data_IF_227801414066
#
_entry.id   IF_227801414066
#
_cell.length_a   1.000
_cell.length_b   1.000
_cell.length_c   1.000
_cell.angle_alpha   90.00
_cell.angle_beta   90.00
_cell.angle_gamma   90.00
#
_symmetry.space_group_name_H-M   'P 1'
#
loop_
_entity.id
_entity.type
_entity.pdbx_description
1 polymer ?
#
# COMPACT_ATOMS: atom_id res chain seq x y z
N UNK A 1 -2.94 -32.53 -22.36
CA UNK A 1 -1.69 -31.58 -21.32
C UNK A 1 -2.12 -30.31 -22.46
N UNK A 2 -2.23 -29.78 -23.56
CA UNK A 2 -2.27 -28.50 -24.71
C UNK A 2 -3.45 -27.37 -23.91
N UNK A 3 -4.79 -28.71 -23.58
CA UNK A 3 -5.62 -27.56 -23.02
C UNK A 3 -5.62 -27.30 -21.90
N UNK A 4 -4.61 -27.79 -20.99
CA UNK A 4 -4.41 -26.82 -19.81
C UNK A 4 -3.68 -26.18 -19.78
N UNK A 5 -2.82 -25.94 -20.76
CA UNK A 5 -1.73 -24.22 -20.99
C UNK A 5 -2.62 -23.56 -21.51
N UNK A 6 -3.20 -24.10 -22.14
CA UNK A 6 -4.34 -23.03 -23.04
C UNK A 6 -5.03 -22.27 -21.66
N UNK A 7 -5.91 -23.50 -21.22
CA UNK A 7 -6.84 -22.42 -19.94
C UNK A 7 -6.23 -22.12 -18.91
N UNK A 8 -4.69 -21.92 -18.50
CA UNK A 8 -3.85 -21.34 -17.88
C UNK A 8 -3.74 -20.18 -17.88
N UNK A 9 -3.26 -20.00 -19.60
CA UNK A 9 -2.89 -18.83 -20.33
C UNK A 9 -3.92 -17.90 -20.43
N UNK A 10 -5.25 -18.60 -20.51
CA UNK A 10 -6.18 -17.33 -20.21
C UNK A 10 -6.67 -16.68 -18.96
N UNK A 11 -6.40 -17.39 -17.84
CA UNK A 11 -6.02 -16.84 -16.54
C UNK A 11 -5.24 -16.24 -16.51
N UNK A 12 -4.30 -16.01 -16.94
CA UNK A 12 -3.17 -15.43 -16.82
C UNK A 12 -1.76 -15.75 -15.61
N UNK A 13 -1.72 -17.16 -15.93
CA UNK A 13 -1.31 -18.43 -15.01
C UNK A 13 -0.33 -18.83 -15.98
N UNK A 14 1.00 -18.56 -15.72
CA UNK A 14 2.25 -19.10 -16.37
C UNK A 14 2.19 -20.94 -16.12
N UNK A 15 2.31 -21.97 -17.06
CA UNK A 15 2.28 -23.11 -16.67
C UNK A 15 4.38 -23.17 -16.91
N UNK A 16 4.71 -24.56 -16.37
CA UNK A 16 6.09 -24.81 -16.63
C UNK A 16 5.99 -25.40 -17.48
N UNK A 17 5.59 -26.08 -17.96
CA UNK A 17 5.45 -26.39 -19.38
C UNK A 17 5.46 -25.38 -20.52
N UNK A 18 5.92 -24.26 -20.28
CA UNK A 18 6.01 -23.29 -20.86
C UNK A 18 7.51 -22.96 -20.87
N UNK A 19 7.99 -22.38 -19.71
CA UNK A 19 8.93 -22.22 -19.08
C UNK A 19 8.66 -22.66 -17.96
N UNK A 20 10.23 -23.44 -17.70
CA UNK A 20 10.70 -23.87 -16.49
C UNK A 20 11.55 -22.64 -15.59
N UNK A 21 11.95 -22.92 -14.20
CA UNK A 21 12.08 -21.74 -13.40
C UNK A 21 13.35 -21.55 -13.50
N UNK A 22 14.17 -22.83 -13.66
CA UNK A 22 16.04 -22.15 -14.27
C UNK A 22 16.09 -21.59 -15.50
N UNK A 23 14.96 -21.60 -16.67
CA UNK A 23 15.17 -21.47 -17.95
C UNK A 23 14.64 -19.79 -17.72
N UNK A 24 13.81 -19.64 -16.79
CA UNK A 24 13.61 -18.48 -16.89
C UNK A 24 14.36 -17.19 -15.97
N UNK A 25 15.12 -18.24 -14.99
CA UNK A 25 16.27 -17.58 -14.19
C UNK A 25 17.31 -16.84 -15.58
N UNK A 26 17.85 -18.50 -16.19
CA UNK A 26 19.06 -17.84 -17.17
C UNK A 26 17.87 -16.47 -18.30
N UNK A 27 17.04 -16.45 -18.55
CA UNK A 27 16.95 -15.32 -19.77
C UNK A 27 16.68 -14.50 -19.28
N UNK A 28 16.22 -14.64 -17.75
CA UNK A 28 16.39 -12.83 -17.36
C UNK A 28 17.73 -12.24 -16.87
N UNK A 29 18.74 -13.28 -16.55
CA UNK A 29 20.07 -12.67 -16.08
C UNK A 29 20.80 -12.22 -17.95
N UNK A 30 20.21 -12.53 -18.37
CA UNK A 30 20.67 -12.39 -19.95
C UNK A 30 20.46 -11.01 -20.40
N UNK A 31 18.66 -10.64 -20.18
CA UNK A 31 17.83 -9.27 -20.55
C UNK A 31 18.68 -8.26 -19.29
N UNK A 32 18.77 -8.39 -18.37
CA UNK A 32 19.37 -7.46 -17.42
C UNK A 32 20.70 -6.38 -18.24
N UNK A 33 21.10 -7.15 -18.79
CA UNK A 33 21.97 -6.59 -19.19
C UNK A 33 21.83 -5.52 -20.61
N UNK A 34 20.58 -5.34 -20.80
CA UNK A 34 19.97 -4.85 -22.13
C UNK A 34 19.10 -3.64 -21.38
N UNK A 35 18.34 -3.95 -20.02
CA UNK A 35 17.48 -2.79 -19.39
C UNK A 35 18.40 -1.62 -19.45
N UNK A 36 17.26 -0.62 -19.67
CA UNK A 36 17.35 0.43 -19.56
C UNK A 36 17.89 0.95 -18.14
N UNK A 37 18.66 2.33 -18.31
CA UNK A 37 19.49 2.73 -17.18
C UNK A 37 18.47 3.12 -15.48
N UNK A 38 17.24 3.66 -16.34
CA UNK A 38 15.89 4.48 -15.48
C UNK A 38 15.51 3.38 -14.88
N UNK A 39 15.05 1.38 -15.44
CA UNK A 39 14.14 1.24 -15.37
C UNK A 39 14.77 -0.41 -14.57
N UNK A 40 14.37 -1.21 -13.70
CA UNK A 40 15.18 -2.39 -12.82
C UNK A 40 13.88 -3.48 -12.65
N UNK A 41 14.11 -4.86 -12.63
CA UNK A 41 13.29 -5.60 -12.25
C UNK A 41 13.09 -5.17 -10.91
N UNK A 42 11.66 -5.69 -10.30
CA UNK A 42 11.56 -4.87 -8.95
C UNK A 42 11.98 -5.70 -7.81
N UNK A 43 12.39 -7.16 -7.98
CA UNK A 43 12.52 -7.76 -7.07
C UNK A 43 14.07 -8.38 -7.21
N UNK A 44 14.80 -8.51 -6.86
CA UNK A 44 16.11 -9.84 -7.37
C UNK A 44 15.71 -11.30 -7.80
N UNK A 45 16.59 -11.52 -8.51
CA UNK A 45 15.98 -12.48 -9.34
C UNK A 45 17.18 -13.54 -8.86
N UNK A 46 16.84 -14.23 -7.96
CA UNK A 46 17.55 -15.62 -7.43
C UNK A 46 16.81 -16.88 -7.28
N UNK A 47 17.58 -18.06 -6.81
CA UNK A 47 16.96 -19.28 -7.03
C UNK A 47 15.53 -19.02 -5.62
N UNK A 48 16.21 -19.00 -4.56
CA UNK A 48 15.17 -18.22 -3.39
C UNK A 48 13.79 -17.35 -3.75
N UNK A 49 13.98 -16.57 -5.16
CA UNK A 49 12.50 -15.34 -4.86
C UNK A 49 12.32 -15.99 -6.01
N UNK A 50 12.25 -16.82 -7.12
CA UNK A 50 11.59 -17.35 -8.31
C UNK A 50 10.31 -17.25 -8.39
N UNK A 51 9.64 -17.67 -7.06
CA UNK A 51 8.26 -17.72 -6.95
C UNK A 51 8.04 -16.66 -7.17
N UNK A 52 8.31 -15.22 -6.43
CA UNK A 52 7.57 -14.25 -6.66
C UNK A 52 7.38 -13.35 -7.60
N UNK A 53 8.23 -13.76 -8.43
CA UNK A 53 8.73 -13.33 -10.78
C UNK A 53 7.21 -14.12 -10.82
N UNK A 54 6.85 -15.35 -10.57
CA UNK A 54 5.57 -16.20 -11.55
C UNK A 54 4.34 -14.93 -11.09
N UNK A 55 4.67 -14.36 -9.77
CA UNK A 55 3.19 -12.95 -9.32
C UNK A 55 3.31 -12.09 -10.27
N UNK A 56 4.62 -11.80 -10.53
CA UNK A 56 4.23 -10.35 -11.17
C UNK A 56 4.33 -10.42 -13.28
N UNK A 57 4.58 -11.77 -13.60
CA UNK A 57 4.37 -12.07 -14.79
C UNK A 57 3.13 -11.82 -15.13
N UNK A 58 2.99 -11.63 -16.22
CA UNK A 58 1.85 -12.02 -17.46
C UNK A 58 2.05 -12.45 -18.80
N UNK A 59 1.04 -13.70 -19.34
CA UNK A 59 1.08 -14.44 -20.17
C UNK A 59 0.15 -14.29 -21.28
N UNK A 60 0.59 -13.87 -22.18
CA UNK A 60 -0.12 -13.86 -23.87
C UNK A 60 -0.16 -15.19 -24.46
N UNK A 61 -0.93 -15.58 -25.02
CA UNK A 61 -1.02 -16.77 -25.89
C UNK A 61 -1.28 -16.11 -27.66
N UNK A 62 -0.36 -16.04 -28.73
CA UNK A 62 -1.14 -15.78 -30.29
C UNK A 62 -0.79 -17.15 -30.82
N UNK A 63 -1.68 -17.31 -31.88
CA UNK A 63 -1.81 -18.02 -32.80
C UNK A 63 -1.45 -17.40 -34.06
N UNK A 64 -0.25 -17.88 -35.00
CA UNK A 64 0.03 -17.89 -36.18
C UNK A 64 0.67 -18.95 -37.03
N UNK A 65 -0.24 -19.09 -38.43
CA UNK A 65 0.07 -20.19 -39.07
C UNK A 65 0.16 -22.01 -38.24
N UNK A 66 -1.35 -22.10 -37.52
CA UNK A 66 -1.26 -22.95 -36.88
C UNK A 66 -0.13 -23.43 -35.56
N UNK A 67 0.30 -22.14 -35.34
CA UNK A 67 1.53 -22.38 -34.04
C UNK A 67 0.86 -21.76 -32.84
N UNK A 68 1.09 -22.15 -31.60
CA UNK A 68 0.94 -21.20 -30.45
C UNK A 68 1.99 -20.57 -30.34
N UNK A 69 1.98 -19.11 -30.01
CA UNK A 69 3.72 -18.77 -29.49
C UNK A 69 3.26 -17.91 -28.23
N UNK A 70 3.66 -18.26 -27.12
CA UNK A 70 3.58 -17.96 -26.00
C UNK A 70 4.62 -16.48 -25.77
N UNK A 71 3.66 -15.21 -25.54
CA UNK A 71 4.59 -14.42 -24.85
C UNK A 71 4.38 -13.94 -23.62
N UNK A 72 5.37 -13.65 -22.74
CA UNK A 72 6.41 -13.59 -21.19
C UNK A 72 6.55 -12.26 -21.58
N UNK A 73 5.82 -11.69 -20.44
CA UNK A 73 5.62 -10.01 -20.12
C UNK A 73 6.25 -9.38 -18.69
N UNK A 74 7.38 -9.19 -18.57
CA UNK A 74 8.09 -8.90 -17.16
C UNK A 74 7.48 -7.17 -16.88
N UNK A 75 7.27 -6.51 -15.87
CA UNK A 75 6.86 -5.34 -15.80
C UNK A 75 8.32 -4.86 -15.09
N UNK A 76 9.08 -3.75 -15.93
CA UNK A 76 9.88 -2.91 -15.46
C UNK A 76 9.41 -1.90 -14.62
N UNK A 77 10.44 -1.55 -13.72
CA UNK A 77 9.83 -0.58 -12.47
C UNK A 77 11.01 0.74 -13.09
N UNK A 78 10.60 1.95 -12.26
CA UNK A 78 11.36 2.81 -11.94
C UNK A 78 12.12 2.77 -10.77
N UNK A 79 13.46 2.92 -10.71
CA UNK A 79 14.36 2.86 -10.11
C UNK A 79 13.44 3.89 -8.52
N UNK A 80 13.02 4.20 -8.74
CA UNK A 80 12.39 5.52 -7.36
C UNK A 80 11.67 4.38 -6.64
N UNK A 81 11.51 4.52 -5.84
CA UNK A 81 10.58 3.60 -4.34
C UNK A 81 9.71 4.86 -3.39
N UNK A 82 8.24 4.58 -3.51
CA UNK A 82 7.47 5.27 -3.02
C UNK A 82 7.23 4.46 -1.36
N UNK A 83 6.80 4.93 -0.41
CA UNK A 83 6.43 4.75 0.60
C UNK A 83 4.98 4.90 0.30
N UNK A 84 3.82 4.08 1.14
CA UNK A 84 2.60 3.88 0.81
C UNK A 84 2.41 4.33 2.48
N UNK A 85 1.37 5.58 2.65
CA UNK A 85 0.53 5.64 3.94
C UNK A 85 -0.75 5.79 3.34
N UNK A 86 -1.29 5.00 4.46
CA UNK A 86 -2.65 4.98 4.39
C UNK A 86 -3.24 5.85 5.34
N UNK A 87 -4.07 6.80 5.16
CA UNK A 87 -4.73 7.88 5.42
C UNK A 87 -6.43 7.96 5.71
N UNK A 88 -6.41 7.97 7.39
CA UNK A 88 -7.99 7.52 7.77
C UNK A 88 -8.35 8.64 8.01
N UNK A 89 -9.68 9.22 8.68
CA UNK A 89 -10.50 9.95 8.65
C UNK A 89 -10.57 10.08 10.30
N UNK A 90 -9.99 10.67 11.28
CA UNK A 90 -9.99 10.78 12.64
C UNK A 90 -11.33 11.77 12.56
N UNK A 91 -12.05 11.49 13.86
CA UNK A 91 -12.95 11.93 14.06
C UNK A 91 -13.28 12.84 15.51
N UNK A 92 -13.24 13.89 15.92
CA UNK A 92 -13.07 14.58 17.33
C UNK A 92 -14.41 14.90 17.30
N UNK A 93 -14.84 14.51 18.52
CA UNK A 93 -16.43 15.15 19.05
C UNK A 93 -16.39 16.41 19.52
N UNK A 94 -17.22 17.16 18.96
CA UNK A 94 -17.47 18.66 18.70
C UNK A 94 -18.49 18.61 20.23
N UNK A 95 -19.43 18.03 20.63
CA UNK A 95 -20.41 17.89 21.66
C UNK A 95 -21.10 16.71 21.99
N UNK A 96 -22.19 16.69 23.01
CA UNK A 96 -22.41 15.89 23.34
C UNK A 96 -23.35 14.93 22.58
N UNK A 97 -24.01 15.77 21.49
CA UNK A 97 -24.69 15.45 20.83
C UNK A 97 -24.20 14.75 19.42
N UNK A 98 -23.15 14.15 19.46
CA UNK A 98 -22.46 13.23 18.29
C UNK A 98 -22.27 14.08 17.40
N UNK A 99 -21.90 15.42 17.01
CA UNK A 99 -21.24 15.89 16.41
C UNK A 99 -19.74 15.80 16.21
N UNK A 100 -18.92 15.49 15.22
CA UNK A 100 -17.51 15.68 15.12
C UNK A 100 -17.21 16.20 14.14
N UNK A 101 -15.61 16.63 14.35
CA UNK A 101 -15.11 17.68 13.24
C UNK A 101 -13.93 16.46 12.47
N UNK A 102 -13.74 16.76 11.34
CA UNK A 102 -12.48 16.05 10.95
C UNK A 102 -12.05 16.44 9.75
N UNK A 103 -10.49 16.22 9.02
CA UNK A 103 -10.40 17.17 7.74
C UNK A 103 -9.98 16.08 6.25
N UNK A 104 -10.76 14.95 6.57
CA UNK A 104 -10.52 14.11 5.39
C UNK A 104 -11.74 13.33 5.41
N UNK A 105 -12.61 12.95 4.30
CA UNK A 105 -14.12 12.55 4.15
C UNK A 105 -13.73 11.21 4.21
N UNK A 106 -12.75 10.49 3.29
CA UNK A 106 -12.90 9.22 2.64
C UNK A 106 -11.33 9.25 3.48
N UNK A 107 -10.80 7.31 3.03
CA UNK A 107 -9.97 6.80 3.16
C UNK A 107 -9.17 6.68 1.96
N UNK A 108 -8.08 7.14 2.10
CA UNK A 108 -6.83 6.96 0.59
C UNK A 108 -5.53 6.25 1.20
N UNK A 109 -4.76 5.97 -0.02
CA UNK A 109 -3.83 5.98 -0.51
C UNK A 109 -2.88 6.93 -0.44
N UNK A 110 -1.72 7.69 0.28
CA UNK A 110 -0.78 8.52 -0.04
C UNK A 110 0.70 7.82 -0.56
N UNK A 111 0.95 7.81 -1.79
CA UNK A 111 2.46 7.64 -2.53
C UNK A 111 3.35 8.97 -1.87
N UNK A 112 4.51 8.29 -1.59
CA UNK A 112 5.00 9.73 -1.55
C UNK A 112 7.15 9.48 -1.75
N UNK A 113 7.97 9.82 -2.17
CA UNK A 113 9.00 9.71 -2.51
C UNK A 113 9.71 9.58 -0.61
N UNK A 114 11.02 9.24 -0.72
CA UNK A 114 11.64 9.07 0.30
C UNK A 114 11.49 10.71 0.81
N UNK A 115 12.21 11.40 -0.09
CA UNK A 115 12.49 12.65 0.67
C UNK A 115 11.39 13.70 0.55
N UNK A 116 10.17 13.22 0.31
CA UNK A 116 8.72 14.02 0.66
C UNK A 116 8.43 15.33 -0.78
N UNK A 117 9.32 14.79 -1.36
CA UNK A 117 9.36 16.07 -3.28
C UNK A 117 8.36 15.74 -3.93
N UNK A 118 7.82 14.20 -4.06
CA UNK A 118 7.13 13.75 -5.22
C UNK A 118 5.67 13.12 -4.38
N UNK A 119 4.33 13.40 -4.92
CA UNK A 119 3.69 12.56 -4.31
C UNK A 119 1.96 12.10 -5.64
N UNK A 120 1.84 11.32 -4.89
CA UNK A 120 0.13 10.72 -5.54
C UNK A 120 -0.61 9.81 -4.68
N UNK A 121 -2.40 10.32 -5.14
CA UNK A 121 -3.03 9.51 -4.17
C UNK A 121 -3.78 8.69 -4.64
N UNK A 122 -4.15 7.83 -4.17
CA UNK A 122 -5.04 6.62 -4.49
C UNK A 122 -6.08 5.98 -3.81
N UNK A 123 -7.11 6.38 -4.47
CA UNK A 123 -8.16 5.36 -3.71
C UNK A 123 -8.12 4.06 -3.12
N UNK A 124 -7.45 3.05 -4.04
CA UNK A 124 -7.30 1.51 -3.75
C UNK A 124 -5.73 1.51 -3.70
N UNK A 125 -5.47 0.51 -3.66
CA UNK A 125 -4.67 -0.26 -3.99
C UNK A 125 -4.58 -1.73 -5.23
N UNK A 126 -5.55 -1.45 -5.62
CA UNK A 126 -6.35 -2.84 -6.65
C UNK A 126 -5.18 -2.74 -7.83
N UNK A 127 -4.54 -2.05 -8.30
CA UNK A 127 -3.82 -2.16 -9.82
C UNK A 127 -2.10 -2.59 -8.67
N UNK A 128 -1.91 -2.82 -7.60
CA UNK A 128 -0.82 -3.41 -6.84
C UNK A 128 -1.04 -5.37 -7.00
N UNK A 129 0.30 -5.45 -7.19
CA UNK A 129 0.80 -6.56 -6.98
C UNK A 129 1.87 -7.04 -5.25
N UNK A 130 1.72 -7.80 -3.99
CA UNK A 130 2.22 -8.25 -3.15
C UNK A 130 3.42 -9.38 -3.82
N UNK A 131 4.78 -8.57 -3.68
CA UNK A 131 5.90 -9.30 -4.42
C UNK A 131 6.82 -8.94 -3.38
N UNK A 132 7.30 -10.19 -2.66
CA UNK A 132 7.57 -10.54 -1.35
C UNK A 132 7.23 -9.67 -0.22
N UNK A 133 7.96 -8.46 -0.21
CA UNK A 133 7.58 -7.18 0.91
C UNK A 133 7.73 -6.05 0.18
N UNK A 134 6.96 -5.86 -1.08
CA UNK A 134 6.75 -4.55 -1.76
C UNK A 134 5.72 -4.66 -2.33
N UNK A 135 5.11 -3.57 -2.84
CA UNK A 135 4.32 -3.34 -3.87
C UNK A 135 4.66 -3.11 -4.98
N UNK A 136 4.63 -4.17 -6.14
CA UNK A 136 4.48 -3.26 -7.93
C UNK A 136 3.30 -3.17 -8.60
N UNK A 137 2.77 -1.99 -8.71
CA UNK A 137 1.79 -1.33 -8.87
C UNK A 137 1.86 -1.13 -10.27
N UNK A 138 1.00 -1.06 -11.36
CA UNK A 138 0.60 -0.43 -12.99
C UNK A 138 0.32 1.35 -12.05
N UNK A 139 1.10 1.70 -12.98
CA UNK A 139 1.35 3.40 -12.87
C UNK A 139 0.95 3.79 -14.50
N UNK A 140 -0.09 4.51 -14.19
CA UNK A 140 -0.70 5.94 -15.46
C UNK A 140 -0.89 7.11 -15.08
N UNK A 141 -0.75 7.33 -13.72
CA UNK A 141 -1.57 8.89 -13.09
C UNK A 141 -0.34 9.61 -13.77
N UNK A 142 -0.23 11.17 -12.74
CA UNK A 142 0.53 12.19 -13.24
C UNK A 142 1.34 11.97 -11.72
N UNK A 143 2.51 12.11 -11.25
CA UNK A 143 3.46 12.55 -10.16
C UNK A 143 3.53 14.30 -10.04
N UNK A 144 2.75 14.35 -9.00
CA UNK A 144 3.00 15.63 -8.28
C UNK A 144 3.90 15.80 -7.38
N UNK A 145 4.09 17.58 -6.98
CA UNK A 145 5.33 18.09 -6.67
C UNK A 145 4.41 18.32 -5.02
N UNK A 146 4.79 18.24 -3.93
CA UNK A 146 4.61 18.47 -2.68
C UNK A 146 4.76 20.05 -2.79
N UNK A 147 5.97 20.56 -3.17
CA UNK A 147 6.41 22.07 -3.45
C UNK A 147 5.33 22.89 -3.91
N UNK A 148 5.05 22.55 -5.47
CA UNK A 148 3.95 23.63 -6.32
C UNK A 148 2.66 23.11 -6.19
N UNK A 149 2.38 21.82 -5.69
CA UNK A 149 0.96 21.29 -5.86
C UNK A 149 0.62 20.94 -4.21
N UNK A 150 0.58 21.30 -3.06
CA UNK A 150 0.53 20.74 -1.51
C UNK A 150 -0.82 20.38 -1.64
N UNK A 151 -1.00 19.44 -1.08
CA UNK A 151 -2.86 18.61 -0.60
C UNK A 151 -2.55 19.10 1.13
N UNK A 152 -3.66 19.18 1.51
CA UNK A 152 -3.72 19.05 3.21
C UNK A 152 -2.94 17.93 3.82
N UNK A 153 -2.68 16.34 3.27
CA UNK A 153 -1.58 15.45 3.93
C UNK A 153 -0.29 16.23 3.74
N UNK A 154 -0.17 16.42 2.87
CA UNK A 154 1.53 16.47 2.63
C UNK A 154 1.78 17.48 3.09
N UNK A 155 1.08 18.71 3.53
CA UNK A 155 1.60 19.62 4.37
C UNK A 155 1.61 19.17 5.42
N UNK A 156 0.68 18.60 6.40
CA UNK A 156 0.82 17.91 7.64
C UNK A 156 1.91 17.35 7.65
N UNK A 157 2.45 16.09 6.75
CA UNK A 157 3.10 15.83 7.42
C UNK A 157 4.98 16.17 6.90
N UNK A 158 4.38 17.66 6.62
CA UNK A 158 6.26 18.39 6.72
C UNK A 158 6.06 19.34 8.00
N UNK A 159 5.23 19.10 8.90
CA UNK A 159 5.25 19.39 10.46
C UNK A 159 4.06 21.05 10.46
N UNK A 160 3.66 20.99 10.20
CA UNK A 160 2.36 22.39 9.94
C UNK A 160 2.42 22.47 11.59
N UNK A 161 2.79 23.70 11.83
CA UNK A 161 2.36 23.99 13.26
C UNK A 161 0.78 24.66 13.42
N UNK A 162 0.21 25.06 12.45
CA UNK A 162 -1.21 25.43 12.34
C UNK A 162 -1.82 24.61 11.19
N UNK A 163 -2.89 24.43 10.89
CA UNK A 163 -3.95 23.79 9.90
C UNK A 163 -3.55 24.66 8.63
N UNK A 164 -3.56 23.97 7.91
CA UNK A 164 -2.38 24.20 6.10
C UNK A 164 -4.02 25.03 5.79
N UNK A 165 -3.87 25.96 4.51
CA UNK A 165 -5.16 26.69 4.15
C UNK A 165 -6.01 25.55 3.07
N UNK A 166 -5.11 24.79 2.47
CA UNK A 166 -6.07 23.81 1.94
C UNK A 166 -6.13 22.55 2.40
N UNK A 167 -6.64 22.43 3.71
CA UNK A 167 -6.95 21.65 4.96
C UNK A 167 -8.22 22.29 5.11
N UNK A 168 -9.65 21.22 4.23
CA UNK A 168 -11.06 21.25 4.63
C UNK A 168 -11.24 20.83 6.07
N UNK A 169 -12.28 21.61 6.70
CA UNK A 169 -13.26 20.62 7.70
C UNK A 169 -14.01 20.73 7.37
N UNK A 170 -14.83 19.55 8.12
CA UNK A 170 -16.05 18.92 7.94
C UNK A 170 -16.66 18.81 9.24
N UNK A 171 -17.69 18.80 9.24
CA UNK A 171 -18.53 18.28 10.84
C UNK A 171 -19.95 17.36 9.79
N UNK A 172 -19.98 16.11 10.54
CA UNK A 172 -20.81 15.05 10.55
C UNK A 172 -21.12 14.90 11.99
N UNK A 173 -22.33 14.14 11.85
CA UNK A 173 -22.74 13.45 12.70
C UNK A 173 -23.08 12.11 12.38
N UNK A 174 -22.84 11.27 13.39
CA UNK A 174 -22.42 9.83 13.69
C UNK A 174 -22.92 9.15 14.81
N UNK A 175 -23.85 8.43 14.28
CA UNK A 175 -24.82 7.32 16.00
C UNK A 175 -24.28 6.41 15.90
N UNK A 176 -23.10 5.66 15.36
CA UNK A 176 -22.48 4.14 15.16
C UNK A 176 -21.26 3.89 14.88
N UNK A 177 -20.26 2.64 15.00
CA UNK A 177 -19.44 2.64 15.25
C UNK A 177 -19.08 2.93 13.70
N UNK A 178 -17.58 3.34 13.25
CA UNK A 178 -17.01 3.11 11.98
C UNK A 178 -15.69 2.77 11.84
N UNK A 179 -16.14 1.46 10.86
CA UNK A 179 -15.40 0.42 9.50
C UNK A 179 -14.69 1.28 8.72
N UNK A 180 -13.06 0.26 8.89
CA UNK A 180 -12.21 1.34 7.16
C UNK A 180 -12.22 -0.25 7.25
N UNK A 181 -11.99 -0.51 5.86
CA UNK A 181 -11.08 -1.51 5.49
C UNK A 181 -9.77 -1.73 5.58
N UNK A 182 -9.00 -2.61 6.11
CA UNK A 182 -7.68 -2.64 5.84
C UNK A 182 -7.65 -3.08 4.71
N UNK A 183 -6.00 -2.87 4.18
CA UNK A 183 -5.04 -3.10 3.18
C UNK A 183 -5.47 -5.46 2.98
N UNK A 184 -4.85 -5.30 4.18
CA UNK A 184 -5.20 -6.91 4.46
C UNK A 184 -6.20 -7.85 4.50
N UNK A 185 -6.76 -8.47 3.35
CA UNK A 185 -7.77 -9.40 3.25
C UNK A 185 -7.98 -9.83 4.79
N UNK A 186 -9.51 -9.36 5.30
CA UNK A 186 -10.17 -9.78 6.68
C UNK A 186 -9.52 -9.15 7.78
N UNK A 187 -9.11 -7.47 7.30
CA UNK A 187 -8.47 -7.27 8.17
C UNK A 187 -9.45 -5.48 8.43
N UNK A 188 -9.69 -5.35 9.33
CA UNK A 188 -10.09 -3.91 9.63
C UNK A 188 -9.92 -3.06 10.88
N UNK A 189 -10.11 -2.00 10.55
CA UNK A 189 -9.79 -1.10 11.63
C UNK A 189 -10.97 -0.45 11.97
N UNK A 190 -11.28 -0.18 13.27
CA UNK A 190 -12.27 0.38 13.79
C UNK A 190 -11.87 1.26 14.85
N UNK A 191 -13.03 2.46 14.61
CA UNK A 191 -12.96 3.47 15.60
C UNK A 191 -14.34 3.33 16.18
N UNK A 192 -13.94 3.26 18.14
CA UNK A 192 -15.18 3.53 18.81
C UNK A 192 -14.72 5.00 19.66
N UNK A 193 -16.09 5.26 19.49
CA UNK A 193 -16.03 6.77 19.96
C UNK A 193 -16.82 6.54 20.75
N UNK A 194 -15.94 6.96 22.50
CA UNK A 194 -16.21 7.11 23.85
C UNK A 194 -16.39 8.41 24.40
N UNK A 195 -18.11 8.94 24.60
CA UNK A 195 -17.97 10.13 24.69
C UNK A 195 -17.97 10.76 25.80
N UNK A 196 -17.58 10.01 27.50
CA UNK A 196 -17.13 10.12 28.59
C UNK A 196 -16.07 10.67 29.37
N UNK A 197 -14.99 9.69 27.92
CA UNK A 197 -13.18 10.46 28.16
C UNK A 197 -13.04 9.85 27.21
N UNK A 198 -12.19 11.44 27.32
CA UNK A 198 -11.37 11.06 25.27
C UNK A 198 -10.06 10.22 25.39
N UNK A 199 -10.57 9.11 25.00
CA UNK A 199 -9.28 7.84 24.67
C UNK A 199 -9.80 7.39 23.18
N UNK A 200 -9.60 8.18 22.03
CA UNK A 200 -9.67 7.69 20.69
C UNK A 200 -8.43 6.51 21.09
N UNK A 201 -9.05 5.21 21.06
CA UNK A 201 -8.73 3.40 21.17
C UNK A 201 -8.94 3.52 19.51
N UNK A 202 -7.45 3.01 18.50
CA UNK A 202 -7.58 2.56 17.49
C UNK A 202 -7.35 1.09 17.77
N UNK A 203 -8.01 0.19 17.25
CA UNK A 203 -7.45 -1.12 17.78
C UNK A 203 -7.02 -1.60 16.34
N UNK A 204 -5.62 -2.03 16.41
CA UNK A 204 -4.89 -2.77 14.75
C UNK A 204 -5.42 -4.03 15.38
N UNK A 205 -5.58 -5.15 14.23
CA UNK A 205 -5.09 -6.49 14.72
C UNK A 205 -4.18 -7.24 15.22
N UNK A 206 -3.77 -6.27 15.22
CA UNK A 206 -1.91 -6.45 15.27
C UNK A 206 -1.47 -5.95 16.43
N UNK A 207 -2.60 -5.75 17.87
CA UNK A 207 -2.10 -5.56 19.24
C UNK A 207 -1.61 -4.45 19.41
N UNK A 208 -1.51 -3.02 18.68
CA UNK A 208 -0.96 -2.02 19.26
C UNK A 208 -2.81 -0.86 18.97
N UNK A 209 -2.45 -0.59 19.92
CA UNK A 209 -3.63 0.22 21.05
C UNK A 209 -2.54 1.62 20.77
N UNK A 210 -3.34 2.91 19.62
CA UNK A 210 -2.88 4.16 19.76
C UNK A 210 -4.10 4.75 20.50
N UNK A 211 -3.51 5.95 21.07
CA UNK A 211 -3.55 7.13 22.19
C UNK A 211 -3.24 8.22 21.59
N UNK A 212 -4.52 9.07 21.55
CA UNK A 212 -3.79 10.22 20.83
C UNK A 212 -5.07 11.46 21.52
N UNK A 213 -4.09 12.73 21.73
CA UNK A 213 -5.12 13.82 22.54
C UNK A 213 -5.18 15.03 21.59
N UNK A 214 -4.62 14.77 20.28
CA UNK A 214 -4.14 16.01 19.14
C UNK A 214 -4.07 15.54 17.71
N UNK A 215 -4.69 14.57 17.24
CA UNK A 215 -5.36 14.42 16.39
C UNK A 215 -4.99 14.00 14.80
N UNK A 216 -3.63 13.32 15.05
CA UNK A 216 -2.37 12.62 14.19
C UNK A 216 -1.63 11.34 14.33
N UNK A 217 -1.96 10.14 13.51
CA UNK A 217 -1.50 9.32 14.33
C UNK A 217 -0.71 8.37 13.20
N UNK A 218 0.81 8.57 13.25
CA UNK A 218 1.43 7.35 12.65
C UNK A 218 1.28 6.26 13.24
N UNK A 219 0.96 4.83 12.73
CA UNK A 219 1.50 3.89 12.87
C UNK A 219 1.93 2.74 11.62
N UNK A 220 3.39 2.35 12.16
CA UNK A 220 4.09 1.81 10.94
C UNK A 220 3.93 0.11 11.25
N UNK A 221 3.23 -0.34 10.39
CA UNK A 221 2.93 -1.71 10.01
C UNK A 221 3.98 -2.53 9.54
N UNK A 222 4.61 -2.95 9.32
CA UNK A 222 5.10 -3.84 8.58
C UNK A 222 5.20 -5.04 7.98
N UNK A 223 5.17 -4.98 6.41
CA UNK A 223 5.06 -6.82 5.58
C UNK A 223 5.99 -7.38 6.60
N UNK A 224 5.64 -8.50 8.21
CA UNK A 224 6.20 -8.87 8.88
C UNK A 224 5.28 -10.37 8.24
N UNK A 225 5.69 -11.44 7.95
CA UNK A 225 5.17 -13.11 7.61
C UNK A 225 4.83 -13.58 9.46
N UNK A 226 3.79 -13.92 9.98
CA UNK A 226 3.43 -14.51 10.88
C UNK A 226 4.06 -13.07 12.01
N UNK A 227 2.69 -13.19 12.93
CA UNK A 227 3.02 -12.82 14.54
C UNK A 227 2.05 -13.48 15.57
N UNK A 228 2.27 -14.48 16.14
CA UNK A 228 1.61 -15.35 16.95
C UNK A 228 1.43 -14.52 18.19
N UNK A 229 0.40 -14.37 18.63
CA UNK A 229 0.24 -13.61 20.33
C UNK A 229 1.15 -13.64 21.30
N UNK A 230 1.75 -12.65 21.60
CA UNK A 230 2.26 -12.57 22.85
C UNK A 230 1.67 -10.93 23.44
N UNK A 231 1.16 -10.44 24.73
CA UNK A 231 0.92 -9.69 25.19
C UNK A 231 2.31 -9.30 26.31
N UNK A 232 2.15 -7.99 26.55
CA UNK A 232 3.60 -7.52 27.39
C UNK A 232 3.05 -6.31 28.32
N UNK A 233 2.63 -6.43 29.72
CA UNK A 233 2.66 -5.40 30.84
C UNK A 233 3.12 -4.52 30.42
N UNK A 234 2.81 -3.24 30.99
CA UNK A 234 3.59 -1.90 31.06
C UNK A 234 4.96 -1.64 31.54
N UNK A 235 5.53 -0.92 31.33
CA UNK A 235 6.41 0.12 31.94
C UNK A 235 6.61 1.45 30.76
N UNK A 236 6.68 2.63 31.48
CA UNK A 236 6.93 3.87 30.86
C UNK A 236 8.44 3.98 30.66
N UNK A 237 9.13 4.74 29.65
CA UNK A 237 9.87 5.75 29.74
C UNK A 237 9.30 6.81 28.65
N UNK A 238 9.81 8.27 28.94
CA UNK A 238 9.20 9.54 28.57
C UNK A 238 10.23 10.00 27.59
N UNK A 239 10.43 9.69 26.57
CA UNK A 239 10.73 11.25 25.54
C UNK A 239 9.87 11.57 23.81
N UNK A 240 10.09 12.78 23.97
CA UNK A 240 10.12 14.06 22.94
C UNK A 240 9.38 13.58 21.16
N UNK A 241 8.25 14.17 20.79
CA UNK A 241 8.00 14.60 19.76
C UNK A 241 7.06 14.07 19.36
N UNK A 242 5.88 13.90 19.36
CA UNK A 242 4.79 13.61 18.27
C UNK A 242 5.13 13.70 16.32
N UNK A 243 4.34 13.11 15.89
CA UNK A 243 3.57 12.95 14.25
C UNK A 243 2.42 12.43 14.05
#
# INVERSE_FOLDING_TARGET
>A
RLQRVISNVQNNIVDAFIITPDQLLSEIKNIQTILPDDLKIPIKFDEDNIQEIFKILSIEMHTVNDRFIFSLKFPLCLLENFNVYYILPIYIPINEHGQFIHMTKNSMYLLMDKIMTKYFIWLDLNNCKVVDKIFVCGFNEIIQNCDTDPTCVTELLKNAVTKPPQCDTYISEFKTEMWYPSFFKNHWFFCILSLKKLKLKLYLKSGCIAYTSKGVLKTEQVLNQTSYFSVPVGYFPVSGILL
#
